data_IF_347358183910
#
_entry.id   IF_347358183910
#
_cell.length_a   1.000
_cell.length_b   1.000
_cell.length_c   1.000
_cell.angle_alpha   90.00
_cell.angle_beta   90.00
_cell.angle_gamma   90.00
#
_symmetry.space_group_name_H-M   'P 1'
#
loop_
_entity.id
_entity.type
_entity.pdbx_description
1 polymer ?
#
# COMPACT_ATOMS: atom_id res chain seq x y z
N UNK A 1 24.50 28.76 -12.34
CA UNK A 1 23.11 29.00 -12.52
C UNK A 1 23.06 28.81 -14.08
N UNK A 2 23.86 28.98 -14.96
CA UNK A 2 23.61 28.45 -16.51
C UNK A 2 23.27 27.23 -17.36
N UNK A 3 24.56 26.02 -16.07
CA UNK A 3 24.41 24.58 -16.19
C UNK A 3 23.41 24.17 -15.89
N UNK A 4 22.25 24.50 -14.87
CA UNK A 4 21.16 24.13 -14.12
C UNK A 4 20.15 24.75 -14.83
N UNK A 5 19.93 25.94 -15.08
CA UNK A 5 18.76 26.07 -16.02
C UNK A 5 18.97 25.81 -17.61
N UNK A 6 19.58 25.10 -18.12
CA UNK A 6 19.57 24.47 -19.11
C UNK A 6 19.49 22.70 -18.77
N UNK A 7 20.06 22.11 -17.72
CA UNK A 7 19.31 20.99 -17.56
C UNK A 7 17.95 20.72 -17.10
N UNK A 8 17.01 21.75 -16.68
CA UNK A 8 15.94 21.77 -16.17
C UNK A 8 15.16 22.44 -17.79
N UNK A 9 15.68 22.65 -18.50
CA UNK A 9 15.46 23.09 -19.79
C UNK A 9 15.32 21.93 -20.64
N UNK A 10 16.28 21.06 -20.92
CA UNK A 10 16.54 19.51 -21.45
C UNK A 10 15.56 18.36 -20.97
N UNK A 11 15.64 18.39 -19.46
CA UNK A 11 14.25 17.68 -18.52
C UNK A 11 12.94 17.98 -19.36
N UNK A 12 12.64 19.30 -19.19
CA UNK A 12 11.22 19.55 -19.43
C UNK A 12 10.84 19.52 -21.45
N UNK A 13 12.33 19.54 -22.03
CA UNK A 13 11.93 19.08 -23.45
C UNK A 13 12.00 17.61 -23.67
N UNK A 14 12.68 17.24 -23.03
CA UNK A 14 12.63 15.48 -23.09
C UNK A 14 11.71 15.47 -22.40
N UNK A 15 10.54 15.54 -21.32
CA UNK A 15 9.40 14.94 -20.85
C UNK A 15 7.98 15.63 -21.91
N UNK A 16 8.44 16.65 -22.27
CA UNK A 16 7.29 17.47 -23.65
C UNK A 16 7.56 16.35 -24.79
N UNK A 17 8.84 16.27 -25.20
CA UNK A 17 9.11 15.22 -26.27
C UNK A 17 8.73 14.17 -26.42
N UNK A 18 8.89 13.13 -25.06
CA UNK A 18 8.52 12.10 -24.25
C UNK A 18 6.76 12.12 -24.71
N UNK A 19 6.16 12.54 -24.13
CA UNK A 19 4.69 13.22 -24.05
C UNK A 19 4.07 13.11 -25.57
N UNK A 20 4.73 13.86 -26.17
CA UNK A 20 4.25 13.98 -27.62
C UNK A 20 4.40 12.71 -28.52
N UNK A 21 5.75 12.18 -28.39
CA UNK A 21 5.89 10.63 -29.23
C UNK A 21 5.10 9.62 -28.41
N UNK A 22 4.49 9.62 -27.26
CA UNK A 22 3.84 8.42 -26.22
C UNK A 22 2.27 8.84 -26.62
N UNK A 23 1.81 9.88 -27.47
CA UNK A 23 0.68 10.21 -27.93
C UNK A 23 0.50 9.43 -28.71
N UNK A 24 -1.33 8.37 -28.67
CA UNK A 24 -1.33 7.54 -30.29
C UNK A 24 -1.47 8.76 -31.43
N UNK A 25 -1.32 8.52 -32.37
CA UNK A 25 -1.50 8.90 -33.94
C UNK A 25 -3.09 9.41 -34.22
N UNK A 26 -3.55 8.79 -33.74
CA UNK A 26 -5.13 9.10 -33.49
C UNK A 26 -5.74 10.19 -33.56
N UNK A 27 -4.93 11.29 -33.14
CA UNK A 27 -5.58 13.24 -33.12
C UNK A 27 -4.14 13.55 -34.46
N UNK A 28 -5.30 13.57 -36.00
CA UNK A 28 -4.68 14.35 -36.47
C UNK A 28 -5.42 16.00 -36.62
N UNK A 29 -5.87 16.67 -34.86
CA UNK A 29 -5.82 17.75 -35.00
C UNK A 29 -4.36 17.95 -33.74
N UNK A 30 -4.43 20.04 -34.56
CA UNK A 30 -3.22 20.75 -33.90
C UNK A 30 -3.80 20.56 -32.49
N UNK A 31 -2.91 20.34 -31.35
CA UNK A 31 -3.73 21.07 -30.04
C UNK A 31 -3.53 22.45 -29.97
N UNK A 32 -4.67 22.91 -29.25
CA UNK A 32 -5.05 24.11 -29.31
C UNK A 32 -3.75 24.86 -28.24
N UNK A 33 -3.35 26.47 -28.69
CA UNK A 33 -2.47 26.72 -28.04
C UNK A 33 -2.44 26.90 -26.70
N UNK A 34 -3.65 27.06 -26.30
CA UNK A 34 -3.94 26.92 -24.84
C UNK A 34 -3.58 25.49 -24.03
N UNK A 35 -3.85 24.39 -24.69
CA UNK A 35 -3.40 23.17 -24.04
C UNK A 35 -1.82 22.85 -23.92
N UNK A 36 -1.15 23.37 -25.20
CA UNK A 36 0.04 23.41 -25.68
C UNK A 36 1.66 24.36 -24.40
N UNK A 37 0.02 25.42 -24.12
CA UNK A 37 0.91 26.27 -22.52
C UNK A 37 0.98 25.18 -21.20
N UNK A 38 -0.28 24.53 -20.77
CA UNK A 38 -0.99 24.26 -19.82
C UNK A 38 0.50 23.01 -19.95
N UNK A 39 0.14 22.20 -20.45
CA UNK A 39 1.40 20.76 -20.70
C UNK A 39 2.75 21.98 -20.43
N UNK A 40 3.19 22.45 -21.40
CA UNK A 40 4.81 23.38 -21.02
C UNK A 40 4.47 24.13 -19.33
N UNK A 41 3.65 24.55 -18.79
CA UNK A 41 3.79 24.98 -17.55
C UNK A 41 3.52 23.35 -16.32
N UNK A 42 3.15 22.44 -16.62
CA UNK A 42 2.73 21.67 -15.67
C UNK A 42 4.48 20.76 -15.74
N UNK A 43 5.38 20.63 -16.88
CA UNK A 43 6.03 20.03 -17.26
C UNK A 43 7.32 20.66 -16.87
N UNK A 44 7.33 22.18 -16.80
CA UNK A 44 8.09 22.97 -15.86
C UNK A 44 8.17 22.86 -14.48
N UNK A 45 6.67 23.07 -13.98
CA UNK A 45 6.75 22.96 -12.63
C UNK A 45 7.04 21.26 -11.60
N UNK A 46 6.67 20.46 -12.67
CA UNK A 46 7.49 19.26 -12.09
C UNK A 46 8.96 19.26 -12.11
N UNK A 47 9.79 19.87 -13.24
CA UNK A 47 11.18 19.41 -13.37
C UNK A 47 11.78 21.03 -12.62
N UNK A 48 10.79 22.20 -11.98
CA UNK A 48 11.05 22.91 -11.11
C UNK A 48 11.47 21.83 -9.51
N UNK A 49 10.43 21.09 -9.41
CA UNK A 49 10.16 20.88 -8.34
C UNK A 49 11.16 19.37 -7.84
N UNK A 50 11.54 18.68 -9.31
CA UNK A 50 12.28 17.64 -8.79
C UNK A 50 14.02 18.68 -8.80
N UNK A 51 14.03 19.61 -9.41
CA UNK A 51 15.38 20.21 -9.40
C UNK A 51 15.33 20.88 -7.67
N UNK A 52 14.22 21.30 -7.03
CA UNK A 52 14.14 21.90 -5.82
C UNK A 52 14.18 20.37 -4.95
N UNK A 53 14.49 19.18 -5.28
CA UNK A 53 14.76 17.88 -4.35
C UNK A 53 13.39 17.50 -3.80
N UNK A 54 12.28 17.80 -4.81
CA UNK A 54 10.99 17.05 -4.63
C UNK A 54 9.84 17.25 -3.79
N UNK A 55 10.07 18.55 -2.99
CA UNK A 55 9.46 19.19 -1.77
C UNK A 55 7.85 18.98 -2.29
N UNK A 56 7.47 18.87 -3.25
CA UNK A 56 5.81 19.02 -3.48
C UNK A 56 5.69 17.09 -4.31
N UNK A 57 5.55 16.50 -3.37
CA UNK A 57 4.42 14.96 -4.72
C UNK A 57 4.11 14.51 -5.57
N UNK A 58 2.63 15.56 -5.74
CA UNK A 58 2.23 15.69 -6.56
C UNK A 58 2.51 16.78 -8.24
N UNK A 59 3.95 16.97 -7.81
CA UNK A 59 4.96 17.21 -8.73
C UNK A 59 6.14 16.22 -9.01
N UNK A 60 6.22 15.56 -8.36
CA UNK A 60 7.38 14.36 -8.78
C UNK A 60 6.86 13.86 -10.17
N UNK A 61 7.68 13.62 -10.60
CA UNK A 61 7.30 12.40 -11.98
C UNK A 61 7.35 11.20 -11.40
N UNK A 62 7.87 10.69 -10.92
CA UNK A 62 7.12 9.00 -10.12
C UNK A 62 5.62 8.98 -10.23
N UNK A 63 5.26 10.11 -9.05
CA UNK A 63 3.64 10.36 -8.89
C UNK A 63 2.79 11.03 -10.68
N UNK A 64 3.15 11.66 -10.90
CA UNK A 64 3.01 11.82 -12.61
C UNK A 64 2.77 10.76 -13.39
N UNK A 65 3.65 9.65 -13.50
CA UNK A 65 3.69 8.12 -14.06
C UNK A 65 2.81 7.35 -13.31
N UNK A 66 2.44 7.72 -11.66
CA UNK A 66 1.41 6.77 -10.98
C UNK A 66 0.17 7.32 -11.40
N UNK A 67 -0.24 8.47 -11.88
CA UNK A 67 -1.73 8.87 -12.53
C UNK A 67 -2.01 8.39 -13.91
N UNK A 68 -0.82 8.36 -14.58
CA UNK A 68 -0.91 7.61 -15.89
C UNK A 68 -1.08 5.81 -15.85
N UNK A 69 -0.62 5.31 -15.01
CA UNK A 69 -0.65 3.73 -14.90
C UNK A 69 -1.95 3.86 -13.90
N UNK A 70 -3.02 4.23 -13.87
CA UNK A 70 -3.95 4.53 -12.94
C UNK A 70 -4.75 3.08 -13.60
N UNK A 71 -4.87 2.90 -14.84
CA UNK A 71 -5.33 2.05 -15.52
C UNK A 71 -5.18 0.71 -15.48
N UNK A 72 -3.91 0.58 -15.03
CA UNK A 72 -3.39 -0.70 -15.41
C UNK A 72 -3.22 -1.11 -13.36
N UNK A 73 -3.16 -0.06 -12.65
CA UNK A 73 -3.65 -0.69 -11.24
C UNK A 73 -5.08 -1.26 -10.97
N UNK A 74 -6.38 -0.55 -11.54
CA UNK A 74 -7.38 -1.13 -11.46
C UNK A 74 -7.26 -2.82 -11.82
N UNK A 75 -6.16 -3.31 -13.03
CA UNK A 75 -6.33 -4.73 -13.62
C UNK A 75 -5.47 -6.07 -12.64
N UNK A 76 -4.57 -4.96 -11.67
CA UNK A 76 -3.50 -6.37 -11.64
C UNK A 76 -2.84 -5.40 -10.15
N UNK A 77 -3.40 -4.20 -10.03
CA UNK A 77 -2.46 -3.59 -8.46
C UNK A 77 -0.85 -2.67 -8.75
N UNK A 78 -0.56 -3.25 -10.25
CA UNK A 78 0.75 -2.05 -10.46
C UNK A 78 0.72 -0.76 -11.46
N UNK A 79 1.36 -0.41 -11.24
CA UNK A 79 1.54 0.68 -11.99
C UNK A 79 1.61 0.21 -13.68
N UNK A 80 2.44 -0.58 -13.91
CA UNK A 80 2.64 -1.01 -15.07
C UNK A 80 4.14 -0.12 -15.22
N UNK A 81 4.91 0.06 -14.50
CA UNK A 81 6.38 1.25 -15.37
C UNK A 81 7.73 0.32 -14.47
N UNK A 82 7.39 -0.92 -13.42
CA UNK A 82 8.61 -1.89 -13.29
C UNK A 82 8.91 -1.07 -11.79
N UNK A 83 8.40 -0.21 -11.47
CA UNK A 83 8.63 0.44 -10.35
C UNK A 83 8.68 -0.74 -8.77
N UNK A 84 7.69 -1.61 -8.62
CA UNK A 84 7.76 -2.46 -7.43
C UNK A 84 8.97 -3.46 -7.84
N UNK A 85 9.46 -3.68 -9.21
CA UNK A 85 10.39 -4.68 -9.11
C UNK A 85 11.55 -3.69 -8.72
N UNK A 86 11.78 -2.23 -9.25
CA UNK A 86 12.96 -1.22 -9.00
C UNK A 86 12.93 -1.34 -7.07
N UNK A 87 11.75 -1.64 -6.84
CA UNK A 87 11.71 -1.37 -4.95
C UNK A 87 12.51 -2.96 -4.67
N UNK A 88 12.33 -3.91 -5.21
CA UNK A 88 12.74 -5.32 -4.85
C UNK A 88 14.58 -5.09 -4.96
N UNK A 89 14.90 -4.65 -6.03
CA UNK A 89 16.39 -4.51 -6.58
C UNK A 89 16.86 -3.30 -5.84
N UNK A 90 16.40 -2.41 -5.17
CA UNK A 90 17.11 -1.39 -4.56
C UNK A 90 17.12 -1.96 -2.99
N UNK A 91 15.93 -2.01 -2.68
CA UNK A 91 16.22 -3.03 -0.99
C UNK A 91 17.05 -3.81 -1.24
N UNK A 92 17.38 -4.52 -1.96
CA UNK A 92 18.50 -6.00 -1.86
C UNK A 92 19.36 -5.51 -2.40
N UNK A 93 19.75 -3.92 -2.84
CA UNK A 93 21.15 -3.01 -3.00
C UNK A 93 21.69 -2.65 -1.72
N UNK A 94 20.42 -2.09 -1.05
CA UNK A 94 20.99 -1.07 -0.25
C UNK A 94 20.74 -1.09 1.13
N UNK A 95 19.69 -2.20 1.70
CA UNK A 95 19.61 -2.38 3.08
C UNK A 95 20.23 -3.69 3.40
N UNK A 96 20.20 -3.60 5.02
CA UNK A 96 21.53 -4.27 5.47
C UNK A 96 20.77 -5.99 5.43
N UNK A 97 21.05 -7.20 4.74
CA UNK A 97 20.32 -7.93 4.93
C UNK A 97 20.05 -8.84 6.85
N UNK A 98 19.35 -9.20 6.92
CA UNK A 98 18.42 -9.63 8.01
C UNK A 98 18.34 -8.34 9.11
N UNK A 99 17.86 -7.36 8.49
CA UNK A 99 17.54 -6.03 9.42
C UNK A 99 16.68 -5.74 8.94
N UNK A 100 15.45 -5.95 9.54
CA UNK A 100 14.11 -5.54 9.27
C UNK A 100 13.91 -3.83 9.24
N UNK A 101 14.34 -3.26 10.36
CA UNK A 101 14.41 -1.75 10.71
C UNK A 101 15.66 -1.31 9.32
N UNK A 102 15.95 -1.42 8.83
CA UNK A 102 17.31 -1.18 7.53
C UNK A 102 16.22 -1.08 6.59
N UNK A 103 15.70 -2.49 6.12
CA UNK A 103 14.79 -2.68 5.18
C UNK A 103 13.81 -1.48 4.86
N UNK A 104 12.45 -1.48 6.44
CA UNK A 104 11.72 -0.42 6.01
C UNK A 104 12.44 1.02 6.07
N UNK A 105 13.36 1.55 6.76
CA UNK A 105 13.86 2.71 6.34
C UNK A 105 14.39 2.81 4.77
N UNK A 106 14.66 1.65 4.26
CA UNK A 106 15.23 1.66 2.82
C UNK A 106 14.02 1.95 1.68
N UNK A 107 12.79 1.29 2.16
CA UNK A 107 11.87 1.54 1.23
C UNK A 107 11.47 2.80 0.96
N UNK A 108 11.14 3.36 2.67
CA UNK A 108 10.66 4.76 2.97
C UNK A 108 11.58 5.49 2.01
N UNK A 109 12.47 5.34 2.01
CA UNK A 109 13.75 6.41 1.60
C UNK A 109 13.37 5.95 -0.41
N UNK A 110 13.34 4.89 -0.88
CA UNK A 110 12.90 4.81 -1.85
C UNK A 110 11.13 5.53 -2.09
N UNK A 111 10.39 5.12 -1.84
CA UNK A 111 9.27 6.02 -2.07
C UNK A 111 9.16 7.46 -1.83
N UNK A 112 10.37 8.55 -0.85
CA UNK A 112 10.22 9.71 -0.87
C UNK A 112 11.29 10.39 -1.53
N UNK A 113 12.12 9.68 -2.41
CA UNK A 113 13.00 9.58 -3.14
C UNK A 113 13.29 9.26 -4.95
N UNK A 114 12.49 8.22 -4.80
CA UNK A 114 12.61 7.11 -6.15
C UNK A 114 11.79 7.39 -6.88
N UNK A 115 10.49 6.30 -6.12
CA UNK A 115 8.95 6.36 -7.03
C UNK A 115 8.42 6.31 -5.48
N UNK A 116 7.06 7.35 -6.00
CA UNK A 116 5.83 6.93 -5.10
C UNK A 116 5.49 5.15 -5.33
N UNK A 117 4.77 4.44 -4.19
CA UNK A 117 3.86 3.69 -4.16
C UNK A 117 2.88 3.83 -3.25
N UNK A 118 2.21 2.74 -3.02
CA UNK A 118 0.93 2.86 -2.60
C UNK A 118 0.72 2.11 -1.22
N UNK A 119 2.09 1.79 -0.73
CA UNK A 119 1.93 1.42 0.57
C UNK A 119 1.32 1.82 1.94
N UNK A 120 1.24 1.34 2.72
CA UNK A 120 0.67 2.21 4.03
C UNK A 120 1.56 3.18 4.46
N UNK A 121 3.33 3.63 4.44
CA UNK A 121 3.64 4.46 4.33
C UNK A 121 4.44 4.47 5.69
N UNK A 122 4.96 5.69 6.28
CA UNK A 122 5.50 5.76 7.80
C UNK A 122 4.65 6.16 8.45
N UNK A 123 4.05 6.82 8.28
CA UNK A 123 2.60 7.21 9.25
C UNK A 123 1.56 6.82 9.77
N UNK A 124 1.16 5.96 9.02
CA UNK A 124 0.09 5.11 9.48
C UNK A 124 0.57 4.15 9.56
N UNK A 125 1.75 3.41 8.97
CA UNK A 125 2.96 2.18 9.60
C UNK A 125 2.75 2.61 11.08
N UNK A 126 3.55 3.78 11.65
CA UNK A 126 3.42 4.00 12.56
C UNK A 126 2.00 3.39 13.99
N UNK A 127 1.21 3.59 13.53
CA UNK A 127 -0.56 3.43 14.40
C UNK A 127 -0.69 1.76 13.29
N UNK A 128 0.00 1.28 12.71
CA UNK A 128 -0.17 -0.23 12.67
C UNK A 128 0.65 -0.85 13.48
N UNK A 129 1.98 -0.30 14.22
CA UNK A 129 3.16 -0.83 14.97
C UNK A 129 2.44 -1.18 16.34
N UNK A 130 2.11 0.30 16.92
CA UNK A 130 1.40 0.16 18.03
C UNK A 130 0.25 -0.85 18.27
N UNK A 131 -1.05 -0.66 17.63
CA UNK A 131 -2.28 -1.62 17.43
C UNK A 131 -1.71 -3.30 17.33
N UNK A 132 -0.46 -3.39 16.82
CA UNK A 132 0.09 -4.80 16.78
C UNK A 132 0.94 -5.33 18.08
N UNK A 133 1.38 -4.00 18.40
CA UNK A 133 2.20 -4.28 20.03
C UNK A 133 1.27 -4.86 21.20
N UNK A 134 0.24 -3.49 21.04
CA UNK A 134 -0.91 -3.89 21.88
C UNK A 134 -1.35 -4.78 22.08
N UNK A 135 -1.93 -5.49 21.54
CA UNK A 135 -2.57 -6.99 21.13
C UNK A 135 -1.56 -7.83 21.25
N UNK A 136 -0.67 -7.80 20.95
CA UNK A 136 0.50 -9.17 21.12
C UNK A 136 -0.21 -9.85 20.64
N UNK A 137 -0.74 -10.14 18.66
CA UNK A 137 -1.13 -11.16 18.96
C UNK A 137 -0.60 -12.31 18.29
N UNK A 138 -0.77 -14.09 18.04
CA UNK A 138 -0.14 -14.88 17.50
C UNK A 138 -0.82 -15.45 16.29
N UNK A 139 -1.63 -14.95 15.70
CA UNK A 139 -1.83 -15.37 14.37
C UNK A 139 -2.70 -14.02 13.85
N UNK A 140 -2.09 -13.57 12.66
CA UNK A 140 -2.38 -12.70 12.17
C UNK A 140 -2.74 -12.65 10.45
N UNK A 141 -3.84 -11.79 10.07
CA UNK A 141 -4.40 -11.78 8.28
C UNK A 141 -4.16 -10.69 8.05
N UNK A 142 -3.08 -10.68 6.79
CA UNK A 142 -3.61 -9.26 5.97
C UNK A 142 -4.28 -9.71 5.05
N UNK A 143 -4.65 -8.46 4.24
CA UNK A 143 -5.30 -8.41 3.41
C UNK A 143 -4.83 -7.28 2.61
N UNK A 144 -4.16 -7.88 1.34
CA UNK A 144 -3.81 -6.66 0.55
C UNK A 144 -2.01 -6.44 1.17
N UNK A 145 -1.28 -7.59 0.08
CA UNK A 145 0.07 -7.23 0.57
C UNK A 145 0.72 -6.33 -0.60
N UNK A 146 0.55 -6.27 -1.74
CA UNK A 146 1.00 -5.48 -2.50
C UNK A 146 3.04 -5.85 -2.52
N UNK A 147 3.33 -4.79 -2.22
CA UNK A 147 5.04 -5.04 -2.15
C UNK A 147 5.59 -5.73 -0.46
N UNK A 148 4.52 -6.13 0.42
CA UNK A 148 4.94 -6.51 1.35
C UNK A 148 5.61 -5.64 2.86
N UNK A 149 5.37 -4.25 2.33
CA UNK A 149 5.72 -3.18 3.72
C UNK A 149 4.82 -2.88 4.43
N UNK A 150 3.67 -3.41 4.89
CA UNK A 150 2.86 -3.67 5.85
C UNK A 150 3.07 -4.50 6.55
N UNK A 151 3.35 -5.76 6.30
CA UNK A 151 3.89 -7.24 6.53
C UNK A 151 5.46 -7.29 7.53
N UNK A 152 6.41 -6.26 6.70
CA UNK A 152 7.21 -5.74 7.73
C UNK A 152 7.19 -5.32 8.81
N UNK A 153 6.20 -3.97 9.24
CA UNK A 153 5.82 -3.31 9.77
C UNK A 153 4.81 -4.07 10.94
N UNK A 154 4.19 -5.18 10.89
CA UNK A 154 3.74 -6.19 11.53
C UNK A 154 4.49 -7.32 11.77
N UNK A 155 5.44 -7.84 11.14
CA UNK A 155 6.33 -8.64 11.94
C UNK A 155 7.80 -8.28 12.55
N UNK A 156 8.12 -7.43 12.34
CA UNK A 156 8.93 -6.35 13.61
C UNK A 156 8.10 -5.72 14.67
N UNK A 157 6.71 -5.83 14.93
CA UNK A 157 5.67 -5.53 16.28
C UNK A 157 5.11 -6.38 17.13
N UNK A 158 5.24 -7.60 15.74
CA UNK A 158 4.43 -8.99 16.93
C UNK A 158 5.63 -9.51 17.70
N UNK A 159 4.83 -10.49 18.29
CA UNK A 159 5.76 -11.51 19.13
C UNK A 159 6.73 -12.60 18.54
N UNK A 160 7.53 -12.98 18.79
CA UNK A 160 8.50 -13.65 17.93
C UNK A 160 7.84 -15.00 17.62
N UNK A 161 6.96 -15.99 18.28
CA UNK A 161 6.06 -17.08 18.11
C UNK A 161 5.29 -16.51 17.02
N UNK A 162 4.71 -15.42 16.62
CA UNK A 162 3.56 -15.08 15.50
C UNK A 162 4.14 -14.96 14.43
N UNK A 163 2.57 -15.21 13.87
CA UNK A 163 2.72 -15.93 12.62
C UNK A 163 1.63 -14.89 11.28
N UNK A 164 2.04 -13.95 10.43
CA UNK A 164 1.21 -13.04 9.76
C UNK A 164 0.91 -14.33 8.30
N UNK A 165 0.05 -14.11 7.69
CA UNK A 165 -0.79 -14.86 6.52
C UNK A 165 -1.24 -13.56 5.90
N UNK A 166 -0.71 -13.68 4.69
CA UNK A 166 -1.08 -12.25 4.28
C UNK A 166 -1.63 -12.35 2.59
N UNK A 167 -2.75 -12.16 2.40
CA UNK A 167 -3.29 -12.50 1.28
C UNK A 167 -3.08 -11.37 -0.22
N UNK A 168 -2.79 -12.01 -1.00
CA UNK A 168 -2.65 -11.29 -2.44
C UNK A 168 -3.09 -11.78 -3.76
N UNK A 169 -3.46 -10.49 -4.31
CA UNK A 169 -4.52 -11.33 -5.52
C UNK A 169 -3.34 -11.78 -7.05
N UNK A 170 -2.39 -10.66 -7.13
CA UNK A 170 -1.15 -10.93 -7.60
C UNK A 170 -0.38 -11.40 -7.74
N UNK A 171 0.38 -12.86 -8.32
CA UNK A 171 1.43 -13.32 -7.94
C UNK A 171 2.67 -12.12 -8.30
N UNK A 172 2.62 -11.38 -9.05
CA UNK A 172 4.00 -10.69 -9.45
C UNK A 172 4.34 -9.82 -7.99
N UNK A 173 3.16 -9.32 -7.30
CA UNK A 173 3.07 -8.76 -6.21
C UNK A 173 3.73 -9.71 -5.04
N UNK A 174 3.20 -10.77 -4.97
CA UNK A 174 3.43 -11.86 -4.14
C UNK A 174 4.98 -11.93 -3.71
N UNK A 175 5.49 -12.51 -5.23
CA UNK A 175 7.00 -12.47 -5.29
C UNK A 175 8.05 -11.37 -5.21
N UNK A 176 7.63 -10.15 -5.33
CA UNK A 176 8.24 -8.69 -4.71
C UNK A 176 7.96 -8.81 -3.20
N UNK A 177 7.22 -9.11 -2.50
CA UNK A 177 7.18 -9.04 -1.56
C UNK A 177 8.26 -10.32 -0.93
N UNK A 178 7.95 -11.36 -1.36
CA UNK A 178 8.74 -12.73 -0.45
C UNK A 178 10.03 -12.15 -0.91
N UNK A 179 10.57 -11.61 -2.10
CA UNK A 179 11.91 -11.23 -2.38
C UNK A 179 12.54 -10.47 -0.91
N UNK A 180 11.98 -9.30 -0.80
CA UNK A 180 11.92 -8.03 0.31
C UNK A 180 12.07 -8.77 1.55
N UNK A 181 10.96 -9.58 2.04
CA UNK A 181 10.61 -10.46 3.21
C UNK A 181 12.10 -11.45 3.21
N UNK A 182 12.28 -12.26 2.67
CA UNK A 182 13.96 -12.89 2.70
C UNK A 182 14.99 -12.27 3.20
N UNK A 183 15.18 -11.03 2.33
CA UNK A 183 16.01 -9.98 2.21
C UNK A 183 16.67 -10.16 3.86
N UNK A 184 14.85 -9.25 4.12
CA UNK A 184 14.71 -8.93 5.80
C UNK A 184 15.08 -10.08 6.63
N UNK A 185 14.68 -11.26 6.36
CA UNK A 185 14.46 -12.81 7.72
C UNK A 185 13.33 -12.81 7.82
N UNK A 186 12.48 -12.39 7.67
CA UNK A 186 10.96 -12.67 8.05
C UNK A 186 10.64 -13.76 7.28
N UNK A 187 10.78 -14.14 6.20
CA UNK A 187 10.31 -15.71 5.62
C UNK A 187 9.85 -16.39 6.30
N UNK A 188 10.11 -17.03 7.67
CA UNK A 188 9.63 -17.95 8.12
C UNK A 188 8.64 -17.48 9.12
N UNK A 189 8.01 -16.31 8.87
CA UNK A 189 7.16 -15.75 10.36
C UNK A 189 6.11 -15.08 9.55
N UNK A 190 6.28 -14.84 8.11
CA UNK A 190 5.27 -14.37 7.03
C UNK A 190 5.26 -15.34 5.90
N UNK A 191 3.57 -15.67 5.55
CA UNK A 191 3.20 -16.62 4.45
C UNK A 191 2.23 -15.87 3.77
N UNK A 192 3.13 -15.84 2.41
CA UNK A 192 2.13 -15.31 1.19
C UNK A 192 1.04 -15.97 0.98
N UNK A 193 0.14 -15.88 0.29
CA UNK A 193 -1.11 -16.74 -0.33
C UNK A 193 -1.60 -15.60 -1.20
N UNK A 194 -1.73 -16.25 -2.69
CA UNK A 194 -1.92 -15.99 -3.75
C UNK A 194 -3.31 -16.16 -3.96
N UNK A 195 -4.26 -15.18 -3.86
CA UNK A 195 -5.82 -15.14 -4.20
C UNK A 195 -6.43 -13.98 -3.00
N UNK A 196 -7.89 -14.45 -2.89
CA UNK A 196 -9.13 -13.50 -2.18
C UNK A 196 -9.81 -14.31 -1.32
N UNK A 197 -10.38 -13.24 -0.43
CA UNK A 197 -11.15 -13.88 0.47
C UNK A 197 -12.62 -14.52 -0.70
N UNK A 198 -12.96 -13.65 -1.98
CA UNK A 198 -13.77 -13.58 -2.43
C UNK A 198 -14.07 -14.38 -3.44
N UNK A 199 -12.57 -15.53 -3.78
CA UNK A 199 -12.38 -16.48 -4.58
C UNK A 199 -13.37 -17.59 -4.66
N UNK A 200 -14.80 -16.90 -4.44
CA UNK A 200 -15.39 -19.12 -4.31
C UNK A 200 -14.95 -19.80 -3.24
N UNK A 201 -14.34 -19.69 -2.30
CA UNK A 201 -13.75 -20.19 -0.77
C UNK A 201 -12.59 -20.71 -1.30
N UNK A 202 -11.81 -20.72 -1.97
CA UNK A 202 -10.57 -21.67 -2.57
C UNK A 202 -9.42 -20.93 -0.98
N UNK A 203 -9.64 -20.03 -1.30
CA UNK A 203 -8.57 -18.86 0.23
C UNK A 203 -8.83 -19.16 0.97
N UNK A 204 -10.21 -19.53 1.67
CA UNK A 204 -10.65 -20.03 2.52
C UNK A 204 -10.96 -20.94 3.02
N UNK A 205 -10.65 -21.67 2.29
CA UNK A 205 -10.61 -23.11 2.58
C UNK A 205 -9.37 -23.83 2.57
N UNK A 206 -8.28 -22.92 1.61
CA UNK A 206 -6.91 -23.10 2.41
C UNK A 206 -6.54 -22.83 3.77
N UNK A 207 -6.58 -21.41 3.73
CA UNK A 207 -6.75 -21.29 5.60
C UNK A 207 -6.90 -21.54 6.42
N UNK A 208 -8.31 -22.76 6.00
CA UNK A 208 -8.50 -23.48 7.31
C UNK A 208 -7.52 -24.64 7.25
N UNK A 209 -8.22 -25.60 6.21
CA UNK A 209 -7.27 -26.98 5.88
C UNK A 209 -5.45 -26.69 5.57
N UNK A 210 -4.49 -25.88 5.43
CA UNK A 210 -3.55 -26.27 5.32
C UNK A 210 -2.59 -25.08 6.16
N UNK A 211 -3.44 -24.18 6.92
CA UNK A 211 -3.17 -23.32 7.79
C UNK A 211 -4.20 -23.30 9.43
N UNK A 212 -4.48 -24.25 9.24
CA UNK A 212 -5.27 -24.02 10.74
C UNK A 212 -6.13 -23.05 11.28
N UNK A 213 -7.05 -22.42 10.26
CA UNK A 213 -7.73 -21.76 11.14
C UNK A 213 -9.24 -22.21 11.37
N UNK A 214 -9.22 -22.20 12.79
CA UNK A 214 -10.37 -22.79 13.32
C UNK A 214 -10.54 -21.64 14.07
N UNK A 215 -12.21 -21.80 14.49
CA UNK A 215 -13.11 -20.90 15.46
C UNK A 215 -11.94 -20.23 16.56
N UNK A 216 -12.55 -19.08 16.51
CA UNK A 216 -11.40 -18.14 17.90
C UNK A 216 -9.90 -17.70 17.74
N UNK A 217 -9.56 -18.47 16.29
CA UNK A 217 -7.54 -18.90 16.21
C UNK A 217 -7.25 -17.06 15.85
N UNK A 218 -7.66 -16.35 15.27
CA UNK A 218 -7.18 -15.23 14.47
C UNK A 218 -7.18 -14.07 15.62
N UNK A 219 -6.17 -13.28 16.18
CA UNK A 219 -6.21 -12.17 16.75
C UNK A 219 -5.95 -11.59 16.26
N UNK A 220 -5.91 -10.79 14.98
CA UNK A 220 -5.60 -9.91 14.68
C UNK A 220 -5.25 -9.39 12.97
N UNK A 221 -6.20 -8.91 12.29
CA UNK A 221 -6.64 -8.16 11.08
C UNK A 221 -6.24 -7.28 10.68
N UNK A 222 -5.17 -7.27 9.52
CA UNK A 222 -5.34 -5.90 8.59
C UNK A 222 -5.79 -5.45 7.07
N UNK A 223 -6.72 -4.59 7.26
CA UNK A 223 -7.56 -4.39 5.65
C UNK A 223 -6.83 -3.74 5.11
N UNK A 224 -6.33 -3.61 4.24
CA UNK A 224 -5.55 -2.61 2.98
C UNK A 224 -5.65 -3.04 1.68
N UNK A 225 -6.48 -3.69 1.41
CA UNK A 225 -6.63 -4.49 0.21
C UNK A 225 -8.32 -3.18 -0.88
N UNK A 226 -8.64 -4.15 -1.88
CA UNK A 226 -9.72 -2.90 -2.63
C UNK A 226 -11.00 -2.58 -1.31
N UNK A 227 -11.61 -1.11 -1.60
CA UNK A 227 -12.11 -1.04 -0.58
C UNK A 227 -13.61 -1.08 -0.12
N UNK A 228 -14.15 -1.43 -1.73
CA UNK A 228 -15.56 -2.35 -1.69
C UNK A 228 -15.67 -3.69 -1.00
N UNK A 229 -14.18 -4.27 -1.05
CA UNK A 229 -14.27 -5.40 -0.42
C UNK A 229 -14.48 -5.63 1.16
N UNK A 230 -13.76 -4.43 1.72
CA UNK A 230 -13.62 -4.45 3.68
C UNK A 230 -14.98 -5.01 4.28
N UNK A 231 -15.80 -4.61 4.13
CA UNK A 231 -17.21 -5.12 4.30
C UNK A 231 -17.34 -6.96 4.43
N UNK A 232 -17.62 -7.20 2.89
CA UNK A 232 -17.78 -7.95 2.47
C UNK A 232 -16.53 -9.14 3.18
N UNK A 233 -15.28 -9.10 3.02
CA UNK A 233 -14.42 -10.11 3.95
C UNK A 233 -14.15 -10.13 5.01
N UNK A 234 -14.77 -8.78 5.91
CA UNK A 234 -14.99 -8.91 7.19
C UNK A 234 -16.16 -9.84 7.39
N UNK A 235 -17.08 -9.39 6.77
CA UNK A 235 -18.07 -10.75 7.11
C UNK A 235 -17.90 -12.61 6.82
N UNK A 236 -17.35 -12.19 5.56
CA UNK A 236 -16.55 -13.78 5.55
C UNK A 236 -15.68 -14.45 6.31
N UNK A 237 -14.99 -13.49 7.47
CA UNK A 237 -14.34 -13.97 8.15
C UNK A 237 -14.78 -14.16 9.45
N UNK A 238 -15.64 -12.93 9.62
CA UNK A 238 -17.08 -13.46 10.74
C UNK A 238 -17.77 -15.09 11.04
N UNK A 239 -18.41 -15.39 9.64
CA UNK A 239 -18.98 -16.91 9.38
C UNK A 239 -18.19 -17.39 9.06
N UNK A 240 -17.26 -17.63 9.17
CA UNK A 240 -16.16 -18.50 9.83
C UNK A 240 -15.52 -18.78 11.47
N UNK A 241 -16.34 -17.89 12.12
CA UNK A 241 -15.87 -17.87 13.65
C UNK A 241 -14.31 -17.66 14.14
N UNK A 242 -13.89 -16.93 13.00
CA UNK A 242 -12.32 -17.07 13.41
C UNK A 242 -12.00 -16.11 14.31
N UNK A 243 -12.53 -15.03 14.62
CA UNK A 243 -12.45 -14.26 15.38
C UNK A 243 -13.02 -14.24 17.08
N UNK A 244 -12.33 -13.71 17.99
CA UNK A 244 -12.59 -13.68 19.41
C UNK A 244 -12.65 -12.94 19.95
N UNK A 245 -13.14 -12.42 21.15
CA UNK A 245 -13.37 -11.42 22.31
C UNK A 245 -11.97 -11.15 22.43
N UNK A 246 -11.71 -9.42 21.63
CA UNK A 246 -10.48 -8.95 22.02
C UNK A 246 -9.40 -9.39 20.81
N UNK A 247 -10.06 -9.77 19.70
CA UNK A 247 -9.37 -9.50 18.78
C UNK A 247 -9.43 -8.63 18.03
N UNK A 248 -8.39 -7.88 17.20
CA UNK A 248 -8.55 -6.35 16.23
C UNK A 248 -8.59 -6.22 14.97
N UNK A 249 -8.99 -5.61 14.93
CA UNK A 249 -9.62 -5.31 13.19
C UNK A 249 -8.89 -4.15 12.89
N UNK A 250 -7.94 -3.93 11.89
CA UNK A 250 -6.93 -2.43 11.68
C UNK A 250 -7.29 -2.20 10.37
N UNK A 251 -8.01 -0.95 9.78
CA UNK A 251 -8.90 -0.87 8.23
C UNK A 251 -8.12 0.49 7.64
N UNK A 252 -7.08 0.53 6.82
CA UNK A 252 -6.42 1.23 6.13
C UNK A 252 -7.06 2.62 5.11
N UNK A 253 -7.03 3.56 4.72
CA UNK A 253 -7.89 4.62 3.91
C UNK A 253 -8.97 4.69 3.98
N UNK A 254 -9.80 4.01 5.36
CA UNK A 254 -11.15 4.21 5.27
C UNK A 254 -11.98 5.53 5.16
N UNK A 255 -10.90 6.85 4.64
CA UNK A 255 -11.29 8.15 4.21
C UNK A 255 -10.96 7.80 2.73
N UNK A 256 -9.67 7.95 2.88
CA UNK A 256 -9.03 8.51 1.01
C UNK A 256 -8.63 6.89 0.63
N UNK A 257 -9.42 6.55 -0.42
CA UNK A 257 -10.32 6.47 -1.44
C UNK A 257 -11.39 6.35 -0.68
N UNK A 258 -11.36 5.94 0.72
CA UNK A 258 -12.36 5.71 1.40
C UNK A 258 -13.37 4.21 0.94
N UNK A 259 -13.59 3.95 2.53
CA UNK A 259 -14.88 2.31 2.96
C UNK A 259 -16.19 2.86 3.46
N UNK A 260 -17.01 3.35 2.87
CA UNK A 260 -17.93 3.94 3.94
C UNK A 260 -18.88 3.00 4.22
N UNK A 261 -19.34 2.16 3.07
CA UNK A 261 -20.02 0.95 3.56
C UNK A 261 -19.61 0.07 5.30
N UNK A 262 -18.30 0.16 5.25
CA UNK A 262 -17.61 -0.58 6.68
C UNK A 262 -17.22 0.76 7.51
N UNK A 263 -17.09 1.78 7.28
CA UNK A 263 -17.26 2.84 8.19
C UNK A 263 -18.77 2.69 8.89
N UNK A 264 -19.58 2.39 7.90
CA UNK A 264 -21.03 2.56 8.49
C UNK A 264 -21.68 1.56 9.30
N UNK A 265 -21.11 0.80 8.69
CA UNK A 265 -21.74 -0.74 9.74
C UNK A 265 -20.60 -0.71 10.85
N UNK A 266 -19.37 -0.34 10.91
CA UNK A 266 -18.45 -0.28 12.45
C UNK A 266 -19.72 0.63 13.24
N UNK A 267 -19.59 2.02 12.85
CA UNK A 267 -20.13 2.93 13.77
C UNK A 267 -21.67 2.11 14.19
N UNK A 268 -22.48 1.20 13.42
CA UNK A 268 -23.33 0.93 13.84
C UNK A 268 -23.55 0.28 14.92
N UNK A 269 -22.55 -0.75 15.19
CA UNK A 269 -22.43 -1.98 16.33
C UNK A 269 -21.68 -1.50 16.93
N UNK A 270 -21.32 -0.42 16.90
CA UNK A 270 -20.36 0.41 18.07
C UNK A 270 -20.73 -0.12 19.25
N UNK A 271 -19.44 -0.37 20.32
CA UNK A 271 -19.92 -0.65 22.12
C UNK A 271 -21.21 -2.01 21.92
N UNK A 272 -21.75 -2.61 20.81
CA UNK A 272 -22.25 -3.65 20.86
C UNK A 272 -21.84 -5.04 20.36
N UNK A 273 -20.90 -4.98 19.23
CA UNK A 273 -20.21 -6.29 18.75
C UNK A 273 -18.81 -5.27 18.68
N UNK A 274 -18.49 -4.29 18.54
CA UNK A 274 -17.08 -3.71 18.02
C UNK A 274 -16.71 -2.38 19.47
N UNK A 275 -15.46 -1.87 19.61
CA UNK A 275 -15.14 -0.76 20.09
C UNK A 275 -14.12 -0.29 18.90
N UNK A 276 -14.20 0.76 18.48
CA UNK A 276 -13.70 1.41 17.50
C UNK A 276 -12.93 2.81 17.88
N UNK A 277 -11.90 2.51 17.48
CA UNK A 277 -10.71 4.19 17.85
C UNK A 277 -10.53 4.73 16.20
N UNK A 278 -10.96 6.14 15.98
CA UNK A 278 -10.60 6.32 14.52
C UNK A 278 -9.33 7.29 15.11
N UNK A 279 -8.24 7.27 14.17
CA UNK A 279 -7.09 7.70 14.38
C UNK A 279 -6.37 8.48 12.65
N UNK A 280 -6.75 9.63 13.51
CA UNK A 280 -6.83 11.05 12.07
C UNK A 280 -5.19 11.04 11.61
N UNK A 281 -5.31 11.08 10.47
CA UNK A 281 -3.98 11.13 9.49
C UNK A 281 -3.67 11.51 8.38
N UNK A 282 -2.38 11.06 7.38
CA UNK A 282 -3.15 11.71 5.93
C UNK A 282 -2.46 10.15 5.31
N UNK A 283 -2.53 10.51 4.01
CA UNK A 283 -2.46 9.56 2.67
C UNK A 283 -1.18 9.34 2.96
N UNK A 284 -0.40 8.57 2.00
CA UNK A 284 0.76 7.40 1.81
C UNK A 284 1.77 8.94 1.78
N UNK A 285 3.08 8.94 2.36
CA UNK A 285 4.11 10.00 1.97
C UNK A 285 4.29 11.09 1.59
N UNK A 286 2.66 11.78 2.60
CA UNK A 286 2.50 13.23 2.04
C UNK A 286 1.38 13.85 3.65
N UNK A 287 1.09 14.77 3.66
CA UNK A 287 0.88 15.85 4.51
C UNK A 287 -0.74 16.78 3.90
N UNK A 288 -0.88 16.76 2.97
CA UNK A 288 -1.91 17.23 2.57
C UNK A 288 -3.62 16.93 2.30
N UNK A 289 -3.19 15.06 1.77
CA UNK A 289 -4.35 14.55 2.00
C UNK A 289 -4.82 13.70 3.33
N UNK A 290 -5.81 14.53 4.42
CA UNK A 290 -6.59 13.73 4.79
C UNK A 290 -6.93 12.74 5.18
N UNK A 291 -6.60 11.04 5.70
CA UNK A 291 -6.64 10.29 5.93
C UNK A 291 -7.42 9.80 7.44
N UNK A 292 -7.75 8.33 7.22
CA UNK A 292 -8.50 7.85 8.39
C UNK A 292 -8.05 6.40 8.67
N UNK A 293 -6.93 6.16 9.92
CA UNK A 293 -6.99 4.35 9.84
C UNK A 293 -8.54 4.16 11.13
N UNK A 294 -9.20 2.98 10.97
CA UNK A 294 -9.98 2.44 12.48
C UNK A 294 -9.23 1.09 12.79
N UNK A 295 -9.07 1.55 14.00
CA UNK A 295 -8.69 0.34 14.73
C UNK A 295 -10.20 -0.02 15.92
N UNK A 296 -10.54 -1.42 15.41
CA UNK A 296 -11.69 -1.65 16.29
C UNK A 296 -11.70 -3.40 16.80
N UNK A 297 -11.73 -3.63 18.16
CA UNK A 297 -11.83 -4.36 19.30
C UNK A 297 -12.92 -5.06 18.92
N UNK A 298 -12.89 -6.43 18.45
CA UNK A 298 -14.16 -7.16 18.64
C UNK A 298 -14.45 -7.67 20.43
N UNK A 299 -16.28 -7.76 20.37
CA UNK A 299 -16.64 -7.90 21.25
C UNK A 299 -17.27 -9.35 21.79
N UNK A 300 -17.32 -9.56 20.60
CA UNK A 300 -18.01 -10.69 20.48
C UNK A 300 -19.29 -11.02 19.78
#
# INVERSE_FOLDING_TARGET
VSRYVAAAVATAVSLTSSILLTAPRAFGRRLPRSVLAVVAAVAFAVAANEYAGKPVMFLRWSYVRFLFGLRHMGANWQVGDGREQALADYVCAHARRHDIDDVIRTIDEFCYTKSYLINVGDEKGRILDRAVAAARPRRLLELGTYCGYSALRIARAMPADAVLYSIEFNPANAAVAQRIWDHAGIGDRVVVIVGTLGDGGRTLSALREEHEFISGSLDFVFLDHVKEEYLPDLHRILEQDWLRPGSVVVADNVKYPGAPEYRAFMRQHERVRWRTREHRTHAEYQKVLKDLVLESTYLG
#
